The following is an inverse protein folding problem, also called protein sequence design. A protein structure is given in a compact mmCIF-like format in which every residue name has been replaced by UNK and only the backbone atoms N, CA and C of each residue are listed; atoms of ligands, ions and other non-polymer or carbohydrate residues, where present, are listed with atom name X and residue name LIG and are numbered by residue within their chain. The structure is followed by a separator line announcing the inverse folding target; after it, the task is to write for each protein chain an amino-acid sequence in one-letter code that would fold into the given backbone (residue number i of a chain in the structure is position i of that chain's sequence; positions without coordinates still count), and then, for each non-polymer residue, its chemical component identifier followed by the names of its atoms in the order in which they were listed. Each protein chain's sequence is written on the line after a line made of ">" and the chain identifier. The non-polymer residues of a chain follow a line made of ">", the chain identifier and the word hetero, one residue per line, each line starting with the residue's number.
data_IF_146798937652
#
_entry.id   IF_146798937652
#
_cell.length_a   1.000
_cell.length_b   1.000
_cell.length_c   1.000
_cell.angle_alpha   90.00
_cell.angle_beta   90.00
_cell.angle_gamma   90.00
#
_symmetry.space_group_name_H-M   'P 1'
#
loop_
_entity.id
_entity.type
_entity.pdbx_description
1 polymer ?
#
# COMPACT_ATOMS: atom_id res chain seq x y z
N UNK A 1 25.43 -13.34 -8.79
CA UNK A 1 24.96 -12.15 -8.24
C UNK A 1 23.18 -12.17 -8.97
N UNK A 2 22.71 -12.63 -7.66
CA UNK A 2 21.03 -13.35 -8.04
C UNK A 2 20.23 -11.99 -8.49
N UNK A 3 20.16 -11.72 -9.91
CA UNK A 3 19.22 -10.83 -10.56
C UNK A 3 17.94 -10.86 -9.23
N UNK A 4 17.27 -9.65 -8.63
CA UNK A 4 16.31 -9.91 -7.67
C UNK A 4 15.08 -9.80 -8.91
N UNK A 5 14.26 -11.05 -8.95
CA UNK A 5 13.29 -10.49 -9.66
C UNK A 5 11.88 -8.96 -9.14
N UNK A 6 11.81 -8.44 -9.82
CA UNK A 6 10.34 -6.92 -9.50
C UNK A 6 9.37 -7.94 -9.06
N UNK A 7 9.02 -6.86 -7.99
CA UNK A 7 7.79 -7.70 -7.72
C UNK A 7 6.62 -7.44 -8.74
N UNK A 8 5.84 -8.21 -8.23
CA UNK A 8 4.56 -8.89 -9.60
C UNK A 8 3.90 -7.11 -9.75
N UNK A 9 3.71 -6.66 -8.33
CA UNK A 9 3.09 -5.32 -8.45
C UNK A 9 3.58 -3.84 -7.47
N UNK A 10 3.61 -2.51 -8.05
CA UNK A 10 4.21 -1.65 -7.47
C UNK A 10 3.87 -1.33 -6.08
N UNK A 11 3.06 -1.99 -5.66
CA UNK A 11 2.59 -1.39 -4.20
C UNK A 11 4.15 -1.18 -2.83
N UNK A 12 3.71 -0.71 -1.97
CA UNK A 12 4.88 -0.59 -1.19
C UNK A 12 4.88 -1.98 -0.06
N UNK A 13 3.44 -2.54 -0.11
CA UNK A 13 3.74 -4.16 0.81
C UNK A 13 4.69 -4.99 0.08
N UNK A 14 4.22 -5.03 -1.79
CA UNK A 14 4.86 -5.66 -2.58
C UNK A 14 6.30 -5.11 -2.25
N UNK A 15 6.85 -4.22 -2.77
CA UNK A 15 8.10 -3.69 -2.44
C UNK A 15 9.08 -3.96 -1.01
N UNK A 16 8.52 -4.34 -0.21
CA UNK A 16 9.41 -4.33 0.97
C UNK A 16 10.18 -5.64 0.75
N UNK A 17 11.61 -5.90 1.08
CA UNK A 17 12.04 -7.16 0.79
C UNK A 17 11.82 -8.15 1.88
N UNK A 18 10.74 -8.41 1.69
CA UNK A 18 9.99 -9.60 2.25
C UNK A 18 11.11 -11.38 1.64
N UNK A 19 11.82 -12.29 2.34
CA UNK A 19 12.14 -13.20 2.00
C UNK A 19 11.02 -13.88 1.72
N UNK A 20 11.33 -14.47 0.08
CA UNK A 20 10.46 -15.44 -0.46
C UNK A 20 8.99 -15.28 -0.82
N UNK A 21 8.12 -13.88 -0.66
CA UNK A 21 6.83 -13.64 -1.00
C UNK A 21 6.26 -14.39 -2.11
N UNK A 22 5.24 -14.88 -2.06
CA UNK A 22 4.72 -16.29 -2.83
C UNK A 22 3.38 -15.33 -3.04
N UNK A 23 2.86 -15.08 -4.31
CA UNK A 23 1.55 -14.69 -4.83
C UNK A 23 0.86 -15.78 -5.21
N UNK A 24 -0.46 -16.31 -5.33
CA UNK A 24 -1.18 -17.14 -5.15
C UNK A 24 -2.43 -16.32 -5.82
N UNK A 25 -2.70 -16.31 -7.11
CA UNK A 25 -3.81 -15.72 -7.95
C UNK A 25 -4.82 -16.50 -7.80
N UNK A 26 -5.94 -15.79 -7.12
CA UNK A 26 -7.24 -16.62 -6.77
C UNK A 26 -8.14 -16.46 -8.14
N UNK A 27 -8.19 -15.31 -8.38
CA UNK A 27 -9.81 -14.79 -9.31
C UNK A 27 -8.71 -13.82 -10.46
N UNK A 28 -9.09 -13.25 -11.76
CA UNK A 28 -8.92 -12.54 -12.62
C UNK A 28 -9.81 -12.16 -13.36
N UNK A 29 -10.13 -10.82 -13.72
CA UNK A 29 -10.86 -10.39 -14.67
C UNK A 29 -10.51 -9.74 -15.59
N UNK A 30 -10.60 -10.22 -16.76
CA UNK A 30 -9.56 -8.97 -17.78
C UNK A 30 -11.12 -8.17 -18.75
N UNK A 31 -12.21 -7.64 -17.83
CA UNK A 31 -12.87 -6.72 -18.56
C UNK A 31 -12.75 -5.19 -18.64
N UNK A 32 -13.51 -4.30 -19.10
CA UNK A 32 -13.02 -3.14 -19.39
C UNK A 32 -11.18 -2.89 -18.59
N UNK A 33 -11.15 -2.82 -17.62
CA UNK A 33 -9.88 -3.26 -16.46
C UNK A 33 -9.73 -4.55 -16.01
N UNK A 34 -8.70 -4.85 -16.14
CA UNK A 34 -7.78 -5.87 -15.66
C UNK A 34 -8.32 -5.84 -14.21
N UNK A 35 -8.72 -6.91 -13.20
CA UNK A 35 -8.89 -7.03 -11.59
C UNK A 35 -7.77 -8.38 -11.39
N UNK A 36 -7.30 -8.49 -10.70
CA UNK A 36 -6.72 -9.68 -9.92
C UNK A 36 -7.01 -9.67 -8.28
N UNK A 37 -7.47 -10.54 -8.18
CA UNK A 37 -7.59 -10.94 -6.91
C UNK A 37 -6.33 -12.26 -6.26
N UNK A 38 -6.04 -11.77 -5.16
CA UNK A 38 -4.84 -12.99 -4.62
C UNK A 38 -4.49 -13.14 -2.79
N UNK A 39 -3.64 -13.89 -3.17
CA UNK A 39 -2.78 -14.25 -1.64
C UNK A 39 -1.65 -13.72 -2.09
N UNK A 40 -1.28 -13.11 -0.76
CA UNK A 40 0.63 -13.45 -0.41
C UNK A 40 0.85 -14.08 0.69
N UNK A 41 1.68 -15.07 0.61
CA UNK A 41 2.14 -15.83 1.73
C UNK A 41 3.73 -15.48 1.86
N UNK A 42 4.18 -15.36 3.07
CA UNK A 42 5.76 -15.15 3.12
C UNK A 42 6.19 -16.73 4.14
N UNK A 43 6.77 -17.65 3.57
CA UNK A 43 7.16 -18.39 4.36
C UNK A 43 7.96 -18.91 5.27
N UNK A 44 8.89 -17.28 5.91
CA UNK A 44 9.34 -16.99 7.15
C UNK A 44 8.78 -16.60 8.25
N UNK A 45 7.29 -16.28 7.61
CA UNK A 45 6.99 -15.02 8.48
C UNK A 45 5.00 -15.85 8.11
N UNK A 46 5.04 -16.84 8.68
CA UNK A 46 3.37 -17.65 8.40
C UNK A 46 2.36 -16.62 8.78
N UNK A 47 2.76 -15.70 9.88
CA UNK A 47 1.58 -14.41 10.75
C UNK A 47 1.86 -13.05 9.33
N UNK A 48 2.61 -12.82 8.77
CA UNK A 48 2.81 -12.12 7.70
C UNK A 48 1.87 -12.58 6.55
N UNK A 49 1.08 -12.89 6.05
CA UNK A 49 -0.12 -13.37 4.89
C UNK A 49 -1.12 -12.38 4.86
N UNK A 50 -1.39 -11.66 3.45
CA UNK A 50 -2.61 -10.95 3.04
C UNK A 50 -3.21 -11.30 1.68
N UNK A 51 -4.69 -11.37 1.83
CA UNK A 51 -4.90 -11.06 0.09
C UNK A 51 -4.76 -9.55 -0.32
N UNK A 52 -4.93 -9.53 -1.81
CA UNK A 52 -5.46 -8.40 -2.34
C UNK A 52 -5.93 -8.25 -3.26
N UNK A 53 -6.60 -6.98 -3.62
CA UNK A 53 -7.00 -6.89 -5.29
C UNK A 53 -6.15 -5.85 -5.88
N UNK A 54 -5.97 -5.99 -7.28
CA UNK A 54 -5.54 -4.75 -7.98
C UNK A 54 -5.86 -4.87 -9.34
N UNK A 55 -6.20 -3.39 -9.28
CA UNK A 55 -6.97 -2.99 -10.21
C UNK A 55 -6.17 -1.94 -11.64
N UNK A 56 -6.10 -2.50 -12.48
CA UNK A 56 -5.40 -1.38 -13.67
C UNK A 56 -5.70 -0.18 -14.27
N UNK A 57 -5.26 0.63 -13.70
CA UNK A 57 -5.79 2.03 -14.19
C UNK A 57 -5.47 2.32 -15.66
N UNK A 58 -6.31 3.38 -16.01
CA UNK A 58 -6.50 3.99 -17.31
C UNK A 58 -5.26 5.00 -17.26
N UNK A 59 -4.56 5.16 -16.23
CA UNK A 59 -3.66 6.10 -16.54
C UNK A 59 -2.74 6.31 -15.19
N UNK A 60 -1.27 6.50 -15.38
CA UNK A 60 -0.57 6.90 -13.93
C UNK A 60 -1.18 8.08 -13.17
N UNK A 61 -1.41 7.52 -12.35
CA UNK A 61 -1.73 8.58 -10.94
C UNK A 61 -0.74 8.83 -9.93
N UNK A 62 -0.65 9.99 -9.15
CA UNK A 62 -0.15 10.27 -7.69
C UNK A 62 -0.12 8.94 -7.30
N UNK A 63 1.25 9.07 -6.18
CA UNK A 63 1.09 8.28 -5.14
C UNK A 63 0.43 8.46 -4.01
N UNK A 64 -0.89 7.67 -3.53
CA UNK A 64 -1.25 8.15 -2.88
C UNK A 64 -1.89 6.99 -1.94
N UNK A 65 -1.71 6.35 -0.16
CA UNK A 65 -2.32 6.07 0.09
C UNK A 65 -2.87 6.09 1.43
N UNK A 66 -4.06 4.78 1.31
CA UNK A 66 -5.14 5.33 2.42
C UNK A 66 -5.13 4.01 3.48
N UNK A 67 -4.33 4.54 4.61
CA UNK A 67 -3.71 3.66 5.45
C UNK A 67 -5.47 3.38 6.53
N UNK A 68 -5.79 2.58 6.91
CA UNK A 68 -6.93 2.47 8.28
C UNK A 68 -6.26 2.40 9.65
N UNK A 69 -7.16 3.53 9.91
CA UNK A 69 -6.85 3.93 11.65
C UNK A 69 -7.01 2.86 12.06
N UNK A 70 -7.76 1.53 12.21
CA UNK A 70 -8.64 1.22 13.17
C UNK A 70 -7.80 -0.41 13.71
N UNK A 71 -7.31 -0.93 12.31
CA UNK A 71 -7.02 -2.23 12.35
C UNK A 71 -5.09 -2.38 12.35
N UNK A 72 -4.38 -1.08 12.56
CA UNK A 72 -2.71 -1.18 12.38
C UNK A 72 -2.38 -1.27 11.40
N UNK A 73 -3.13 -1.06 10.20
CA UNK A 73 -2.88 -0.91 8.68
C UNK A 73 -1.81 -2.36 8.09
N UNK A 74 -2.04 -3.24 7.04
CA UNK A 74 -1.10 -4.17 6.34
C UNK A 74 -0.05 -2.83 5.96
N UNK A 75 0.32 -1.73 6.10
CA UNK A 75 1.05 -1.19 5.51
C UNK A 75 1.51 -0.57 6.07
N UNK A 76 1.11 0.30 7.82
CA UNK A 76 1.87 0.61 8.53
C UNK A 76 2.85 -0.58 9.12
N UNK A 77 2.02 -2.00 9.31
CA UNK A 77 2.39 -3.15 9.35
C UNK A 77 3.89 -3.70 9.18
N UNK A 78 3.73 -3.41 7.65
CA UNK A 78 4.80 -3.98 6.76
C UNK A 78 5.79 -2.73 6.46
N UNK A 79 5.92 -1.91 6.17
CA UNK A 79 6.49 -0.81 5.50
C UNK A 79 6.85 0.27 6.51
N UNK A 80 6.00 0.42 8.13
CA UNK A 80 5.54 2.26 8.35
C UNK A 80 5.02 2.97 7.61
N UNK A 81 4.87 4.51 8.60
CA UNK A 81 4.44 5.33 8.25
C UNK A 81 4.90 6.17 6.67
N UNK A 82 4.21 5.75 5.84
CA UNK A 82 4.54 6.61 4.55
C UNK A 82 5.37 8.06 4.52
N UNK A 83 6.72 8.02 4.09
CA UNK A 83 7.22 9.38 4.30
C UNK A 83 6.71 10.32 3.17
N UNK A 84 5.53 10.72 3.12
CA UNK A 84 4.58 11.67 2.57
C UNK A 84 3.67 12.64 2.95
N UNK A 85 3.07 13.57 2.48
CA UNK A 85 2.06 14.83 3.04
C UNK A 85 0.95 13.85 3.90
N UNK A 86 0.61 13.89 4.86
CA UNK A 86 -0.64 13.55 5.58
C UNK A 86 -2.00 14.43 5.46
N UNK A 87 -2.74 14.44 4.57
CA UNK A 87 -4.05 15.46 4.20
C UNK A 87 -5.10 14.44 5.01
N UNK A 88 -5.61 15.66 6.15
CA UNK A 88 -6.76 15.42 6.94
C UNK A 88 -8.24 16.01 6.20
N UNK A 89 -9.49 15.03 6.20
CA UNK A 89 -10.29 15.20 4.85
C UNK A 89 -11.39 15.39 6.01
N UNK A 90 -12.69 15.89 5.37
CA UNK A 90 -13.82 16.47 6.57
C UNK A 90 -14.63 15.14 7.23
N UNK A 91 -15.11 15.33 8.17
CA UNK A 91 -15.91 14.21 8.83
C UNK A 91 -15.62 13.36 9.58
N UNK A 92 -16.07 12.00 9.60
CA UNK A 92 -15.57 11.17 10.49
C UNK A 92 -14.51 10.12 9.40
N UNK A 93 -13.75 10.61 8.37
CA UNK A 93 -12.99 10.18 7.66
C UNK A 93 -11.53 10.16 8.07
N UNK A 94 -11.26 11.21 8.69
CA UNK A 94 -9.63 11.31 9.38
C UNK A 94 -10.15 10.53 10.63
N UNK A 95 -11.21 10.09 10.93
CA UNK A 95 -11.12 9.04 12.62
C UNK A 95 -10.62 7.57 11.86
N UNK A 96 -11.17 7.67 10.87
CA UNK A 96 -11.09 6.14 10.33
C UNK A 96 -10.14 5.98 9.22
N UNK A 97 -9.38 6.73 8.57
CA UNK A 97 -8.33 6.25 7.92
C UNK A 97 -7.49 7.82 7.69
N UNK A 98 -6.42 7.26 7.88
CA UNK A 98 -4.93 8.42 7.23
C UNK A 98 -4.70 8.47 5.75
N UNK A 99 -4.91 9.68 5.11
CA UNK A 99 -4.60 9.73 4.00
C UNK A 99 -3.42 10.18 3.89
N UNK A 100 -2.22 9.72 2.86
CA UNK A 100 -0.94 10.24 2.41
C UNK A 100 -0.98 10.18 1.29
N UNK A 101 -0.54 11.70 0.96
CA UNK A 101 0.33 11.95 -0.45
C UNK A 101 1.50 12.03 -0.98
N UNK A 102 1.61 11.50 -2.41
CA UNK A 102 3.28 12.90 -2.30
C UNK A 102 3.00 13.90 -2.31
N UNK A 103 4.16 14.42 -1.65
CA UNK A 103 4.17 16.13 -1.73
C UNK A 103 3.66 16.41 -2.96
N UNK A 104 3.53 18.00 -2.85
CA UNK A 104 2.60 18.69 -3.93
C UNK A 104 1.38 18.08 -4.48
N UNK A 105 0.56 17.06 -4.10
CA UNK A 105 -0.29 16.70 -4.98
C UNK A 105 -0.90 16.53 -3.84
N UNK A 106 -1.29 17.46 -2.68
CA UNK A 106 -2.43 17.36 -1.99
C UNK A 106 -4.17 17.55 -2.90
N UNK A 107 -4.00 18.73 -3.47
CA UNK A 107 -4.78 19.35 -4.48
C UNK A 107 -5.62 18.40 -5.21
N UNK A 108 -4.32 17.45 -6.24
CA UNK A 108 -5.06 16.68 -6.84
C UNK A 108 -5.70 15.28 -5.77
N UNK A 109 -5.27 14.77 -5.09
CA UNK A 109 -5.39 14.09 -3.84
C UNK A 109 -7.64 14.73 -3.43
N UNK A 110 -7.59 15.75 -3.54
CA UNK A 110 -8.54 16.61 -3.11
C UNK A 110 -9.97 16.35 -4.56
N UNK A 111 -8.99 15.55 -5.28
CA UNK A 111 -10.06 15.61 -6.53
C UNK A 111 -10.52 14.43 -7.11
N UNK A 112 -9.41 13.58 -6.47
CA UNK A 112 -9.51 12.08 -6.45
C UNK A 112 -10.65 11.94 -5.53
N UNK A 113 -10.31 12.35 -4.30
CA UNK A 113 -11.12 11.67 -2.67
C UNK A 113 -12.12 12.85 -2.90
N UNK A 114 -13.20 12.73 -3.94
CA UNK A 114 -14.38 13.37 -3.86
C UNK A 114 -15.19 12.93 -2.58
N UNK A 115 -16.46 13.43 -2.32
CA UNK A 115 -17.10 12.81 -0.58
C UNK A 115 -17.83 11.73 -1.32
N UNK A 116 -18.10 11.44 -2.80
CA UNK A 116 -18.54 10.27 -2.94
C UNK A 116 -17.77 9.18 -3.07
N UNK A 117 -16.20 8.97 -2.93
CA UNK A 117 -15.45 8.27 -2.92
C UNK A 117 -15.15 8.17 -1.89
N UNK A 118 -15.38 8.84 -0.71
CA UNK A 118 -14.87 8.99 1.05
C UNK A 118 -15.59 8.15 1.51
N UNK A 119 -17.06 8.23 1.31
CA UNK A 119 -18.00 7.96 1.71
C UNK A 119 -18.37 6.17 1.11
N UNK A 120 -17.90 5.69 0.04
CA UNK A 120 -17.45 4.19 -0.57
C UNK A 120 -16.88 3.92 0.32
N UNK A 121 -15.49 4.20 0.66
CA UNK A 121 -14.71 3.50 1.61
C UNK A 121 -14.98 3.60 3.18
N UNK A 122 -15.51 4.59 3.35
CA UNK A 122 -16.12 4.35 4.42
C UNK A 122 -17.22 3.90 4.87
N UNK A 123 -18.04 3.25 3.94
CA UNK A 123 -18.81 1.91 3.80
C UNK A 123 -18.09 0.26 3.85
N UNK A 124 -16.86 0.34 3.60
CA UNK A 124 -16.33 -0.58 4.05
C UNK A 124 -16.38 -0.88 5.49
N UNK A 125 -16.87 -2.53 5.42
CA UNK A 125 -16.94 -2.91 7.06
C UNK A 125 -15.42 -3.07 7.69
N UNK A 126 -15.61 -2.14 9.13
CA UNK A 126 -14.13 -2.52 9.69
C UNK A 126 -13.81 -3.59 9.95
N UNK A 127 -14.46 -4.61 10.10
CA UNK A 127 -13.59 -6.05 10.06
C UNK A 127 -12.45 -6.48 9.08
N UNK A 128 -12.80 -6.00 7.84
CA UNK A 128 -11.80 -6.30 6.88
C UNK A 128 -10.31 -5.67 7.10
N UNK A 129 -10.10 -4.54 7.91
CA UNK A 129 -9.13 -3.45 7.83
C UNK A 129 -8.34 -3.37 6.69
N UNK A 130 -8.35 -3.13 5.76
CA UNK A 130 -7.90 -2.57 4.56
C UNK A 130 -7.73 -1.21 4.14
N UNK A 131 -6.60 -1.63 3.94
CA UNK A 131 -5.51 -0.55 3.19
C UNK A 131 -5.81 0.01 1.71
N UNK A 132 -5.99 1.13 0.90
CA UNK A 132 -5.62 1.11 -0.32
C UNK A 132 -4.60 2.30 -0.49
N UNK A 133 -3.97 1.79 -1.36
CA UNK A 133 -2.72 2.44 -2.00
C UNK A 133 -2.81 2.63 -4.21
N UNK A 134 -2.84 3.71 -4.39
CA UNK A 134 -2.81 4.45 -5.48
C UNK A 134 -1.69 4.32 -6.28
N UNK A 135 -0.82 4.14 -6.92
CA UNK A 135 0.88 4.01 -7.15
C UNK A 135 0.62 3.38 -8.66
N UNK A 136 1.81 4.20 -9.57
CA UNK A 136 1.51 4.21 -10.69
C UNK A 136 0.28 4.32 -11.83
N UNK A 137 0.14 3.27 -11.83
CA UNK A 137 -1.37 2.94 -13.04
C UNK A 137 -1.90 1.53 -12.01
N UNK A 138 -1.80 1.64 -10.67
CA UNK A 138 -2.42 0.71 -9.90
C UNK A 138 -3.44 1.02 -9.04
N UNK A 139 -4.50 0.54 -8.66
CA UNK A 139 -5.13 0.88 -7.44
C UNK A 139 -5.26 -0.59 -6.59
N UNK A 140 -4.64 -0.36 -5.40
CA UNK A 140 -4.44 -2.12 -4.65
C UNK A 140 -4.56 -1.91 -3.41
N UNK A 141 -5.90 -2.86 -3.11
CA UNK A 141 -6.54 -2.94 -2.01
C UNK A 141 -6.23 -3.87 -0.94
N UNK A 142 -5.26 -4.10 -0.09
CA UNK A 142 -4.86 -5.00 1.28
C UNK A 142 -5.76 -5.31 2.02
N UNK A 143 -6.08 -6.56 2.20
CA UNK A 143 -6.70 -6.88 3.66
C UNK A 143 -5.92 -8.04 4.44
N UNK A 144 -5.53 -7.47 5.56
CA UNK A 144 -4.55 -8.90 6.45
C UNK A 144 -5.46 -10.06 6.45
N UNK A 145 -6.60 -10.01 6.27
CA UNK A 145 -7.19 -11.52 6.42
C UNK A 145 -7.05 -12.20 5.03
N UNK A 146 -6.80 -13.75 4.63
CA UNK A 146 -6.40 -14.03 3.39
C UNK A 146 -7.80 -14.41 2.92
N UNK A 147 -7.99 -14.15 1.78
CA UNK A 147 -8.80 -15.07 0.71
C UNK A 147 -9.25 -16.51 0.56
N UNK A 148 -8.27 -17.54 0.82
CA UNK A 148 -8.17 -18.79 1.11
C UNK A 148 -7.19 -19.30 2.23
N UNK A 149 -7.23 -19.75 3.10
CA UNK A 149 -6.47 -20.36 4.24
C UNK A 149 -6.16 -21.84 3.61
N UNK A 150 -4.41 -21.61 3.32
CA UNK A 150 -3.70 -23.00 2.92
C UNK A 150 -4.00 -24.46 4.24
N UNK A 151 -5.25 -24.35 5.33
CA UNK A 151 -5.16 -25.29 6.01
C UNK A 151 -6.34 -26.28 5.65
N UNK A 152 -6.30 -26.82 4.09
CA UNK A 152 -6.56 -27.81 4.29
C UNK A 152 -5.91 -29.39 4.56
N UNK A 153 -6.10 -29.05 5.99
CA UNK A 153 -5.86 -30.51 6.23
C UNK A 153 -6.92 -31.46 6.11
N UNK A 154 -6.42 -32.97 5.44
CA UNK A 154 -7.11 -33.92 5.09
C UNK A 154 -8.39 -33.83 5.99
N UNK A 155 -9.53 -33.50 5.75
CA UNK A 155 -10.64 -33.64 6.51
C UNK A 155 -11.26 -32.94 7.07
N UNK A 156 -10.98 -31.40 7.75
CA UNK A 156 -11.47 -30.31 7.95
C UNK A 156 -12.16 -29.41 7.17
N UNK A 157 -13.93 -29.61 7.44
CA UNK A 157 -14.31 -28.76 6.59
C UNK A 157 -13.97 -27.13 6.54
N UNK A 158 -13.81 -26.54 5.36
CA UNK A 158 -13.58 -25.25 5.00
C UNK A 158 -14.83 -24.49 5.63
N UNK A 159 -14.60 -24.02 6.55
CA UNK A 159 -15.25 -22.74 6.91
C UNK A 159 -14.46 -21.50 7.48
N UNK A 160 -14.30 -21.10 6.28
CA UNK A 160 -13.41 -19.75 6.00
C UNK A 160 -13.94 -18.84 5.30
N UNK A 161 -14.17 -17.57 6.22
CA UNK A 161 -14.65 -16.12 5.88
C UNK A 161 -13.78 -15.66 5.07
N UNK A 162 -13.83 -15.88 3.67
CA UNK A 162 -12.97 -15.75 2.41
C UNK A 162 -13.37 -14.18 2.61
N UNK A 163 -12.35 -13.19 2.32
CA UNK A 163 -12.64 -11.58 2.03
C UNK A 163 -12.92 -11.13 0.57
N UNK A 164 -13.22 -12.53 -0.04
CA UNK A 164 -13.04 -12.21 -1.53
C UNK A 164 -14.24 -11.53 -1.93
N UNK A 165 -15.76 -12.14 -1.22
CA UNK A 165 -17.02 -11.11 -2.09
C UNK A 165 -17.13 -9.75 -1.50
N UNK A 166 -16.11 -9.53 -0.38
CA UNK A 166 -15.88 -8.31 0.31
C UNK A 166 -15.79 -7.66 -0.40
N UNK A 167 -14.06 -8.12 -1.17
CA UNK A 167 -12.77 -7.01 -1.77
C UNK A 167 -13.90 -6.86 -3.21
N UNK A 168 -14.72 -7.83 -4.03
CA UNK A 168 -15.19 -8.04 -5.19
C UNK A 168 -16.34 -7.02 -4.71
N UNK A 169 -16.75 -6.65 -3.95
CA UNK A 169 -18.09 -5.48 -3.48
C UNK A 169 -17.76 -4.08 -3.45
N UNK A 170 -16.25 -4.38 -2.99
CA UNK A 170 -15.48 -2.85 -2.79
C UNK A 170 -15.26 -2.29 -4.05
N UNK A 171 -14.31 -3.36 -4.93
CA UNK A 171 -13.91 -3.39 -6.30
C UNK A 171 -15.20 -2.56 -7.61
N UNK A 172 -16.33 -3.20 -7.10
CA UNK A 172 -17.62 -2.94 -8.05
C UNK A 172 -17.86 -1.82 -7.75
N UNK A 173 -17.77 -1.53 -5.99
CA UNK A 173 -18.44 -0.06 -5.76
C UNK A 173 -17.44 1.28 -6.67
N UNK A 174 -16.36 0.82 -6.02
CA UNK A 174 -15.14 2.05 -6.50
C UNK A 174 -15.18 2.11 -8.55
N UNK A 175 -15.63 1.38 -8.90
CA UNK A 175 -15.23 1.37 -10.75
C UNK A 175 -15.91 2.03 -11.53
N UNK A 176 -17.15 2.70 -10.71
CA UNK A 176 -17.77 4.24 -11.51
C UNK A 176 -16.71 5.13 -11.20
N UNK A 177 -15.98 4.89 -10.34
CA UNK A 177 -15.29 6.37 -9.88
C UNK A 177 -13.71 6.38 -10.18
N UNK A 178 -13.32 4.88 -10.47
CA UNK A 178 -11.81 4.80 -11.22
C UNK A 178 -12.10 5.52 -12.83
N UNK A 179 -13.44 5.04 -13.48
CA UNK A 179 -13.85 5.39 -14.80
C UNK A 179 -13.85 7.19 -15.02
N UNK A 180 -14.19 7.54 -13.57
CA UNK A 180 -13.74 9.24 -13.82
C UNK A 180 -12.92 9.48 -13.89
N UNK A 181 -11.57 9.30 -13.04
CA UNK A 181 -10.39 9.20 -12.63
C UNK A 181 -9.86 9.41 -14.35
N UNK A 182 -9.84 8.63 -14.94
CA UNK A 182 -9.37 8.57 -16.46
C UNK A 182 -9.56 10.08 -17.08
N UNK A 183 -10.33 10.94 -16.43
CA UNK A 183 -10.10 12.61 -17.11
C UNK A 183 -9.24 13.30 -15.66
N UNK A 184 -8.49 12.98 -15.08
CA UNK A 184 -7.65 13.51 -14.53
C UNK A 184 -6.26 13.49 -14.96
N UNK A 185 -5.58 14.61 -14.81
CA UNK A 185 -4.22 15.03 -15.34
C UNK A 185 -3.29 15.43 -14.85
N UNK A 186 -1.95 15.47 -14.33
CA UNK A 186 -1.42 15.89 -14.01
C UNK A 186 -0.80 17.41 -14.83
N UNK A 187 -1.31 18.74 -14.39
CA UNK A 187 -1.24 19.70 -15.27
C UNK A 187 0.58 20.01 -14.87
N UNK A 188 1.28 19.69 -14.59
CA UNK A 188 2.73 19.80 -13.98
C UNK A 188 3.43 19.03 -15.39
N UNK A 189 3.03 18.08 -16.10
CA UNK A 189 3.20 17.05 -17.07
C UNK A 189 2.55 17.56 -18.36
N UNK A 190 3.28 18.15 -19.23
CA UNK A 190 2.49 18.03 -20.80
C UNK A 190 1.73 16.82 -21.51
N UNK A 191 2.38 15.82 -21.01
CA UNK A 191 2.46 14.58 -21.58
C UNK A 191 1.52 13.76 -21.20
N UNK A 192 0.16 12.99 -21.55
CA UNK A 192 -0.69 12.71 -21.35
C UNK A 192 -0.53 11.14 -20.74
N UNK A 193 -0.77 11.13 -19.80
CA UNK A 193 -0.52 9.37 -18.84
C UNK A 193 0.80 9.45 -18.17
N UNK A 194 1.58 10.60 -18.07
CA UNK A 194 2.46 10.46 -17.18
C UNK A 194 2.72 11.88 -15.65
N UNK A 195 3.22 11.32 -14.58
CA UNK A 195 2.86 12.03 -13.59
C UNK A 195 4.26 12.64 -13.35
N UNK A 196 4.79 13.66 -12.38
CA UNK A 196 5.87 14.07 -12.28
C UNK A 196 6.77 13.38 -11.18
N UNK A 197 7.88 13.32 -11.14
CA UNK A 197 9.20 12.70 -10.38
C UNK A 197 8.51 12.58 -8.90
N UNK A 198 7.99 13.88 -8.79
CA UNK A 198 7.58 13.89 -7.35
C UNK A 198 6.64 13.52 -6.73
N UNK A 199 5.45 12.98 -7.86
CA UNK A 199 4.18 12.13 -7.70
C UNK A 199 4.38 10.91 -8.01
N UNK A 200 5.07 9.98 -8.17
CA UNK A 200 5.34 9.06 -8.26
C UNK A 200 5.69 7.87 -7.46
N UNK A 201 6.35 7.66 -6.30
CA UNK A 201 6.64 7.18 -5.64
C UNK A 201 6.70 8.15 -4.45
N UNK A 202 6.02 8.02 -3.35
CA UNK A 202 6.63 8.34 -2.08
C UNK A 202 7.97 7.50 -1.19
N UNK A 203 8.89 8.15 -0.71
CA UNK A 203 10.08 7.68 0.31
C UNK A 203 9.24 6.67 1.11
N UNK A 204 9.96 5.33 1.54
CA UNK A 204 9.50 4.29 2.44
C UNK A 204 10.02 5.55 3.65
N UNK A 205 9.42 5.45 4.66
CA UNK A 205 10.25 5.72 5.93
C UNK A 205 11.47 4.94 5.98
N UNK A 206 12.34 5.95 6.98
CA UNK A 206 14.05 5.73 6.95
C UNK A 206 13.47 4.94 8.24
N UNK A 207 13.57 3.87 8.21
CA UNK A 207 13.52 3.04 9.41
C UNK A 207 14.25 3.30 10.38
N UNK A 208 13.44 3.37 11.76
CA UNK A 208 14.64 3.37 13.12
C UNK A 208 15.67 2.76 13.14
N UNK A 209 15.94 1.68 12.06
CA UNK A 209 17.47 0.92 12.01
C UNK A 209 18.47 1.99 11.43
N UNK A 210 17.97 2.87 10.88
CA UNK A 210 18.96 3.59 10.25
C UNK A 210 19.35 4.86 11.04
N UNK A 211 18.58 5.43 12.11
CA UNK A 211 18.77 6.12 12.85
C UNK A 211 20.01 5.47 14.53
N UNK A 212 19.68 4.31 14.56
CA UNK A 212 21.07 3.51 15.19
C UNK A 212 21.85 3.11 14.81
N UNK A 213 22.27 2.79 13.69
CA UNK A 213 23.26 2.61 12.69
C UNK A 213 23.84 3.93 12.86
N UNK A 214 23.57 5.23 12.06
CA UNK A 214 23.86 6.31 12.22
C UNK A 214 24.59 6.61 13.38
N UNK A 215 23.80 6.42 15.03
CA UNK A 215 24.70 6.51 15.86
C UNK A 215 25.76 5.88 16.54
N UNK A 216 25.18 4.89 16.00
CA UNK A 216 26.77 4.33 16.62
C UNK A 216 27.92 4.35 15.75
N UNK A 217 27.58 4.35 14.22
CA UNK A 217 28.74 5.23 13.77
C UNK A 217 29.75 5.78 13.93
N UNK A 218 28.29 7.26 13.92
CA UNK A 218 29.37 8.55 14.37
C UNK A 218 29.62 8.71 16.34
N UNK A 219 28.72 7.88 16.99
CA UNK A 219 29.42 7.96 17.71
C UNK A 219 30.25 6.85 18.51
N UNK A 220 30.53 5.65 17.61
CA UNK A 220 31.87 5.34 17.42
C UNK A 220 32.94 5.92 16.91
N UNK A 221 32.98 6.81 15.67
CA UNK A 221 33.94 7.39 15.66
C UNK A 221 34.15 8.85 16.68
N UNK A 222 33.17 9.23 17.36
CA UNK A 222 33.57 10.39 17.69
C UNK A 222 34.26 9.44 19.45
N UNK A 223 33.64 9.02 19.85
CA UNK A 223 34.34 8.10 20.79
C UNK A 223 35.67 7.43 20.78
N UNK A 224 36.37 6.81 19.51
CA UNK A 224 37.81 6.58 18.67
C UNK A 224 38.41 7.86 18.81
N UNK A 225 37.63 9.33 18.44
CA UNK A 225 38.61 10.40 18.39
C UNK A 225 38.60 10.60 20.04
N UNK A 226 37.57 10.81 20.78
CA UNK A 226 37.75 11.12 22.46
C UNK A 226 38.98 10.19 22.50
N UNK A 227 38.83 9.34 22.71
CA UNK A 227 39.86 8.10 23.31
C UNK A 227 41.57 8.37 23.05
N UNK A 228 41.61 8.20 21.35
CA UNK A 228 42.77 9.48 20.63
C UNK A 228 43.66 10.52 21.58
N UNK A 229 42.50 11.60 21.55
CA UNK A 229 43.00 12.86 22.34
C UNK A 229 43.49 12.75 23.71
N UNK A 230 42.81 11.70 24.48
CA UNK A 230 42.85 11.18 26.06
C UNK A 230 44.67 10.72 25.80
N UNK A 231 44.90 9.94 25.04
CA UNK A 231 45.87 8.92 25.27
C UNK A 231 47.60 9.65 24.54
N UNK A 232 47.05 11.31 24.09
CA UNK A 232 48.47 11.25 23.02
C UNK A 232 48.30 13.03 23.66
#
# INVERSE_FOLDING_TARGET
>A
MSARRAPAYPGMVFGYPWIDPRITVVRREDGPREVVYGNVHVPRHEQRAWAFAAVRLDRMMPHIVLENLRGGGLIACSVGVPDGRRLRLEGDFDRTFALYVAEGYETDALYLFTPDVMERVLAIPAKLDLDVEIVDDWLLIYSPTRIVSLEAAAGVPIRETSVLPALEALVAQLMPKIGAWARWSDHREPDAGTVSTAGRRMSRPRGRFDYVVHVLVWGGLAGLFWLWWTLN
#
